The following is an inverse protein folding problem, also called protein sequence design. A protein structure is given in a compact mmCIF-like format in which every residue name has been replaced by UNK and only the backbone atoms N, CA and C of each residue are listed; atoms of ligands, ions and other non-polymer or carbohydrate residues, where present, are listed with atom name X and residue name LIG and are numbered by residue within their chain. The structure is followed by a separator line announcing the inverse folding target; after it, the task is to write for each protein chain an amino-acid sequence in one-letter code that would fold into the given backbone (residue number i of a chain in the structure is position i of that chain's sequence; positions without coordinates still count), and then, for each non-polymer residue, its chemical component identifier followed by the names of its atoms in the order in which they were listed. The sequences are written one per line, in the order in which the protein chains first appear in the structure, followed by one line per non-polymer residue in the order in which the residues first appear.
data_IF_675530711801
#
_entry.id   IF_675530711801
#
_cell.length_a   1.000
_cell.length_b   1.000
_cell.length_c   1.000
_cell.angle_alpha   90.00
_cell.angle_beta   90.00
_cell.angle_gamma   90.00
#
_symmetry.space_group_name_H-M   'P 1'
#
loop_
_entity.id
_entity.type
_entity.pdbx_description
1 polymer ?
#
# COMPACT_ATOMS: atom_id res chain seq x y z
N UNK A 1 -6.76 3.21 -13.19
CA UNK A 1 -5.78 2.76 -12.08
C UNK A 1 -5.28 3.64 -10.79
N UNK A 2 -5.54 3.80 -9.66
CA UNK A 2 -4.43 4.62 -8.44
C UNK A 2 -3.92 3.81 -7.79
N UNK A 3 -2.62 3.84 -7.33
CA UNK A 3 -1.89 3.60 -6.47
C UNK A 3 -1.19 4.15 -5.22
N UNK A 4 -1.41 3.51 -3.64
CA UNK A 4 -0.38 4.22 -2.98
C UNK A 4 -1.21 4.31 -1.89
N UNK A 5 -0.91 4.46 -0.65
CA UNK A 5 -1.66 4.25 0.79
C UNK A 5 -1.89 3.35 0.87
N UNK A 6 -3.46 2.80 2.24
CA UNK A 6 -3.63 1.80 2.40
C UNK A 6 -4.92 1.15 1.99
N UNK A 7 -5.41 2.05 1.26
CA UNK A 7 -6.35 1.24 0.20
C UNK A 7 -7.83 1.47 1.19
N UNK A 8 -7.45 2.83 1.73
CA UNK A 8 -9.03 3.66 2.25
C UNK A 8 -9.59 4.24 1.14
N UNK A 9 -8.88 4.94 0.24
CA UNK A 9 -9.31 6.02 -1.14
C UNK A 9 -10.08 5.30 -1.67
N UNK A 10 -11.35 5.69 -2.09
CA UNK A 10 -11.73 4.70 -3.52
C UNK A 10 -11.59 4.74 -4.14
N UNK A 11 -11.18 3.74 -5.14
CA UNK A 11 -10.57 3.60 -6.11
C UNK A 11 -8.94 3.41 -6.96
N UNK A 12 -8.49 3.36 -5.31
CA UNK A 12 -7.31 3.58 -5.50
C UNK A 12 -6.51 2.33 -4.49
N UNK A 13 -5.65 1.24 -5.74
CA UNK A 13 -4.98 0.10 -5.05
C UNK A 13 -4.28 0.41 -3.76
N UNK A 14 -4.13 -0.40 -2.69
CA UNK A 14 -3.11 -0.27 -1.83
C UNK A 14 -1.50 -0.47 -1.90
N UNK A 15 -0.51 0.25 -1.96
CA UNK A 15 0.71 0.26 -1.75
C UNK A 15 1.63 0.85 -0.44
N UNK A 16 1.41 0.43 0.74
CA UNK A 16 1.52 0.78 1.90
C UNK A 16 3.13 1.18 2.10
N UNK A 17 3.38 1.92 3.08
CA UNK A 17 4.60 2.85 2.84
C UNK A 17 4.74 4.22 1.76
N UNK A 18 3.74 3.88 0.53
CA UNK A 18 3.58 5.19 0.04
C UNK A 18 2.45 5.77 0.42
N UNK A 19 2.58 7.59 0.08
CA UNK A 19 1.29 8.15 0.11
C UNK A 19 -0.27 7.90 -0.96
N UNK A 20 -1.12 8.15 -0.84
CA UNK A 20 -2.34 7.75 -1.40
C UNK A 20 -2.24 8.58 -2.74
N UNK A 21 -2.38 7.45 -4.02
CA UNK A 21 -1.92 8.09 -5.26
C UNK A 21 -0.81 8.79 -5.69
N UNK A 22 0.20 8.53 -4.97
CA UNK A 22 1.45 8.90 -5.05
C UNK A 22 1.94 8.14 -6.24
N UNK A 23 1.46 6.49 -6.82
CA UNK A 23 2.51 6.25 -7.82
C UNK A 23 1.53 6.26 -8.65
N UNK A 24 2.15 6.36 -10.56
CA UNK A 24 1.72 6.15 -11.57
C UNK A 24 1.60 7.36 -12.05
N UNK A 25 1.26 7.25 -13.76
CA UNK A 25 0.93 8.71 -14.15
C UNK A 25 0.60 10.03 -13.31
N UNK A 26 1.07 11.15 -13.94
CA UNK A 26 0.86 12.81 -13.20
C UNK A 26 0.86 13.53 -14.17
N UNK A 27 -0.15 14.20 -13.91
CA UNK A 27 0.22 15.97 -14.81
C UNK A 27 0.23 16.92 -14.39
N UNK A 28 1.40 17.23 -13.71
CA UNK A 28 1.80 18.00 -12.67
C UNK A 28 1.93 17.76 -11.46
N UNK A 29 1.56 18.12 -10.65
CA UNK A 29 0.67 17.54 -8.86
C UNK A 29 -0.10 16.59 -9.12
N UNK A 30 -0.88 16.30 -10.12
CA UNK A 30 -2.06 15.90 -9.93
C UNK A 30 -2.05 14.81 -10.79
N UNK A 31 -2.40 13.03 -9.80
CA UNK A 31 -2.01 11.89 -9.78
C UNK A 31 -3.68 11.94 -11.22
N UNK A 32 -2.87 11.12 -12.59
CA UNK A 32 -4.17 11.28 -13.73
C UNK A 32 -4.22 9.73 -13.89
N UNK A 33 -3.90 9.10 -13.02
CA UNK A 33 -3.99 7.33 -13.14
C UNK A 33 -3.51 6.92 -14.46
N UNK A 34 -3.48 5.05 -14.11
CA UNK A 34 -3.13 4.81 -15.49
C UNK A 34 -3.80 3.60 -15.90
N UNK A 35 -3.70 3.17 -17.14
CA UNK A 35 -4.38 1.95 -17.86
C UNK A 35 -3.76 0.41 -17.66
N UNK A 36 -2.56 0.67 -17.08
CA UNK A 36 -2.09 -1.03 -16.84
C UNK A 36 -1.37 -0.75 -15.47
N UNK A 37 -1.64 -2.10 -14.43
CA UNK A 37 -0.62 -1.58 -13.46
C UNK A 37 0.15 -3.20 -13.38
N UNK A 38 0.93 -3.28 -12.08
CA UNK A 38 1.47 -4.52 -11.65
C UNK A 38 1.62 -4.08 -9.97
N UNK A 39 0.82 -5.25 -9.15
CA UNK A 39 0.68 -5.16 -8.03
C UNK A 39 0.98 -6.70 -7.18
N UNK A 40 2.26 -6.49 -6.87
CA UNK A 40 2.59 -7.87 -6.13
C UNK A 40 2.67 -7.59 -4.23
N UNK A 41 2.33 -8.26 -3.70
CA UNK A 41 2.19 -8.03 -2.32
C UNK A 41 2.56 -10.00 -1.36
N UNK A 42 3.23 -9.53 -0.77
CA UNK A 42 3.62 -10.48 0.32
C UNK A 42 3.44 -10.33 1.94
N UNK A 43 2.44 -11.16 2.33
CA UNK A 43 2.10 -10.71 3.50
C UNK A 43 2.81 -12.43 4.48
N UNK A 44 3.65 -12.04 5.63
CA UNK A 44 4.17 -13.36 6.64
C UNK A 44 2.99 -12.68 7.77
N UNK A 45 1.73 -13.69 8.22
CA UNK A 45 0.97 -13.48 9.46
C UNK A 45 0.98 -14.18 10.44
N UNK A 46 1.24 -13.89 11.80
CA UNK A 46 1.06 -14.53 13.05
C UNK A 46 0.06 -14.26 13.92
N UNK A 47 -0.83 -15.26 13.99
CA UNK A 47 -1.79 -15.20 15.01
C UNK A 47 -1.38 -14.96 16.71
N UNK A 48 -1.41 -14.03 17.29
CA UNK A 48 -0.93 -13.76 18.38
C UNK A 48 -2.41 -14.23 19.59
N UNK A 49 -3.42 -14.28 19.06
CA UNK A 49 -4.77 -13.97 19.91
C UNK A 49 -5.71 -14.85 19.43
N UNK A 50 -6.63 -15.88 19.69
CA UNK A 50 -7.49 -16.52 18.73
C UNK A 50 -9.29 -15.15 19.14
N UNK A 51 -9.42 -14.93 20.22
CA UNK A 51 -10.28 -14.33 21.09
C UNK A 51 -10.09 -12.94 21.97
N UNK A 52 -10.11 -11.71 21.51
CA UNK A 52 -10.15 -11.20 20.24
C UNK A 52 -9.00 -11.57 19.41
N UNK A 53 -9.14 -12.05 17.64
CA UNK A 53 -8.36 -12.60 16.73
C UNK A 53 -7.27 -11.42 16.73
N UNK A 54 -6.50 -11.36 17.32
CA UNK A 54 -5.27 -10.32 17.03
C UNK A 54 -3.90 -11.07 15.76
N UNK A 55 -3.80 -10.40 14.57
CA UNK A 55 -2.35 -10.44 14.11
C UNK A 55 -1.57 -10.10 14.10
N UNK A 56 -0.26 -10.64 14.05
CA UNK A 56 0.56 -9.34 13.79
C UNK A 56 1.65 -9.67 12.40
N UNK A 57 2.09 -9.04 11.35
CA UNK A 57 2.53 -9.08 10.40
C UNK A 57 3.28 -8.66 9.82
N UNK A 58 4.26 -8.86 8.69
CA UNK A 58 5.10 -8.10 8.22
C UNK A 58 5.19 -8.69 6.90
N UNK A 59 5.13 -7.28 6.07
CA UNK A 59 4.95 -7.26 4.43
C UNK A 59 5.90 -6.48 3.72
N UNK A 60 5.88 -7.14 2.44
CA UNK A 60 6.24 -6.53 1.43
C UNK A 60 5.81 -6.33 0.05
N UNK A 61 5.95 -5.03 -0.61
CA UNK A 61 4.95 -4.86 -1.83
C UNK A 61 6.13 -4.10 -2.42
N UNK A 62 5.54 -4.42 -3.77
CA UNK A 62 5.86 -4.07 -5.12
C UNK A 62 4.61 -3.33 -6.02
N UNK A 63 4.86 -2.14 -6.76
CA UNK A 63 4.30 -2.10 -7.70
C UNK A 63 4.42 -0.69 -8.12
N UNK A 64 3.59 -0.87 -9.75
CA UNK A 64 3.49 0.82 -10.15
C UNK A 64 2.45 0.53 -11.19
N UNK A 65 2.21 1.97 -12.04
CA UNK A 65 0.90 1.58 -12.33
C UNK A 65 1.48 2.83 -13.89
N UNK A 66 1.15 2.28 -14.99
CA UNK A 66 1.53 2.95 -16.58
C UNK A 66 0.46 3.20 -17.32
N UNK A 67 0.61 3.89 -18.18
CA UNK A 67 -0.29 4.72 -18.72
C UNK A 67 -0.91 4.06 -19.85
N UNK A 68 -0.11 3.14 -20.80
CA UNK A 68 -0.68 2.25 -21.63
C UNK A 68 0.36 1.05 -21.51
N UNK A 69 -0.15 -0.21 -21.51
CA UNK A 69 0.47 -1.33 -21.62
C UNK A 69 1.79 -1.78 -22.55
N UNK A 70 1.87 -0.68 -23.65
CA UNK A 70 3.71 -0.12 -24.11
C UNK A 70 4.35 0.60 -23.29
N UNK A 71 3.91 0.63 -22.11
CA UNK A 71 5.05 1.74 -21.16
C UNK A 71 5.37 0.67 -19.69
N UNK A 72 5.12 -0.49 -20.09
CA UNK A 72 5.56 -1.22 -18.77
C UNK A 72 6.89 -1.54 -19.04
N UNK A 73 7.67 -1.30 -17.90
CA UNK A 73 9.05 -0.77 -17.48
C UNK A 73 9.27 -1.88 -15.96
N UNK A 74 9.89 -2.84 -16.02
CA UNK A 74 9.85 -3.17 -14.74
C UNK A 74 10.96 -2.76 -13.97
N UNK A 75 11.91 -1.61 -13.94
CA UNK A 75 12.37 -1.75 -13.47
C UNK A 75 11.90 -0.11 -12.68
N UNK A 76 11.07 0.21 -13.40
CA UNK A 76 10.30 1.41 -12.45
C UNK A 76 9.56 1.19 -11.11
N UNK A 77 9.02 -0.28 -10.66
CA UNK A 77 8.27 -1.15 -9.86
C UNK A 77 8.69 -0.45 -8.48
N UNK A 78 8.74 0.33 -8.09
CA UNK A 78 8.49 0.76 -6.60
C UNK A 78 8.27 -0.73 -5.66
N UNK A 79 9.21 -0.47 -4.25
CA UNK A 79 9.18 -1.41 -3.27
C UNK A 79 8.84 -0.82 -2.15
N UNK A 80 7.70 -1.69 -1.31
CA UNK A 80 7.89 -1.36 0.35
C UNK A 80 8.03 -2.34 1.25
N UNK A 81 8.34 -2.38 2.59
CA UNK A 81 8.25 -3.38 3.14
C UNK A 81 7.84 -2.80 4.45
N UNK A 82 7.43 -3.66 5.48
CA UNK A 82 6.72 -3.23 6.78
C UNK A 82 5.94 -4.14 7.57
N UNK A 83 5.79 -3.10 8.60
CA UNK A 83 4.76 -4.48 9.82
C UNK A 83 3.52 -4.03 10.33
N UNK A 84 2.73 -4.39 10.55
CA UNK A 84 1.04 -3.88 10.96
C UNK A 84 0.87 -4.90 11.78
N UNK A 85 -0.20 -4.82 12.30
CA UNK A 85 -1.13 -5.81 13.09
C UNK A 85 -2.62 -5.37 13.43
N UNK A 86 -3.16 -6.53 13.66
CA UNK A 86 -4.78 -6.41 12.89
C UNK A 86 -5.81 -6.86 13.82
N UNK A 87 -6.29 -6.19 14.70
CA UNK A 87 -7.48 -7.10 15.69
C UNK A 87 -8.61 -6.96 15.03
N UNK A 88 -9.45 -8.17 15.05
CA UNK A 88 -10.80 -8.42 14.53
C UNK A 88 -11.78 -8.94 15.98
N UNK A 89 -12.56 -7.34 16.38
CA UNK A 89 -13.52 -7.82 17.20
C UNK A 89 -14.98 -8.08 16.61
N UNK A 90 -15.33 -9.14 17.32
CA UNK A 90 -16.79 -9.52 17.38
C UNK A 90 -17.78 -8.13 17.36
N UNK A 91 -19.04 -7.76 16.93
CA UNK A 91 -19.92 -6.35 16.55
C UNK A 91 -18.89 -5.22 16.03
N UNK A 92 -17.87 -4.79 16.51
CA UNK A 92 -17.11 -3.86 16.37
C UNK A 92 -16.13 -3.88 14.80
N UNK A 93 -15.88 -4.70 14.74
CA UNK A 93 -15.41 -4.44 13.00
C UNK A 93 -13.93 -5.08 13.27
N UNK A 94 -13.03 -4.40 11.91
CA UNK A 94 -11.83 -4.70 11.67
C UNK A 94 -10.92 -3.46 12.50
N UNK A 95 -9.72 -3.47 13.40
CA UNK A 95 -9.01 -2.23 13.47
C UNK A 95 -7.73 -2.68 13.08
N UNK A 96 -6.93 -1.76 12.23
CA UNK A 96 -5.33 -2.55 11.60
C UNK A 96 -4.19 -1.18 12.38
N UNK A 97 -3.55 -1.40 11.96
CA UNK A 97 -2.45 -0.41 11.65
C UNK A 97 -0.71 -0.96 11.09
N UNK A 98 -0.57 -0.08 9.98
CA UNK A 98 0.14 -0.67 9.79
C UNK A 98 1.34 0.62 9.30
N UNK A 99 2.71 0.25 9.35
CA UNK A 99 3.98 0.84 9.50
C UNK A 99 4.83 0.49 8.50
N UNK A 100 4.53 0.89 6.96
CA UNK A 100 5.52 0.72 6.17
C UNK A 100 6.70 2.27 5.69
N UNK A 101 7.65 1.15 4.93
CA UNK A 101 8.89 2.08 4.84
C UNK A 101 8.97 2.02 3.31
N UNK A 102 9.17 3.33 2.75
CA UNK A 102 9.16 3.33 1.43
C UNK A 102 10.61 2.95 0.93
N UNK A 103 11.02 2.01 0.05
CA UNK A 103 12.56 1.73 -0.16
C UNK A 103 13.01 2.77 -1.18
N UNK A 104 12.00 2.88 -2.09
CA UNK A 104 12.66 3.78 -3.16
C UNK A 104 11.66 5.23 -3.61
N UNK A 105 12.58 5.97 -4.32
CA UNK A 105 12.27 7.33 -4.42
C UNK A 105 11.05 7.32 -5.55
N UNK A 106 10.27 7.94 -5.40
CA UNK A 106 9.06 8.30 -5.87
C UNK A 106 8.56 9.50 -6.16
N UNK A 107 9.38 10.47 -5.91
CA UNK A 107 9.16 11.77 -6.51
C UNK A 107 10.49 12.12 -7.13
N UNK A 108 11.53 11.27 -7.33
CA UNK A 108 12.83 12.03 -8.11
C UNK A 108 13.56 12.76 -7.86
N UNK A 109 13.81 12.99 -6.20
CA UNK A 109 14.45 13.82 -5.53
C UNK A 109 15.58 13.25 -4.78
N UNK A 110 16.12 12.23 -5.09
CA UNK A 110 17.04 11.16 -4.82
C UNK A 110 16.82 10.76 -3.32
N UNK A 111 15.55 10.97 -3.02
CA UNK A 111 15.24 10.16 -1.34
C UNK A 111 14.39 9.23 -1.33
N UNK A 112 14.07 8.05 -0.36
CA UNK A 112 13.16 7.29 -0.34
C UNK A 112 11.96 8.15 0.60
N UNK A 113 10.41 7.57 -0.12
CA UNK A 113 9.76 8.38 0.60
C UNK A 113 9.35 7.95 2.32
N UNK A 114 10.01 6.96 2.99
CA UNK A 114 10.42 6.90 3.97
C UNK A 114 9.31 6.05 4.75
N UNK A 115 9.12 6.45 6.38
CA UNK A 115 7.87 5.79 6.57
C UNK A 115 6.87 6.57 7.02
N UNK A 116 5.80 5.46 6.74
CA UNK A 116 4.37 6.03 6.83
C UNK A 116 3.73 5.18 7.61
N UNK A 117 3.14 5.77 8.06
CA UNK A 117 1.76 5.05 8.57
C UNK A 117 0.56 5.33 8.40
N UNK A 118 -0.08 4.06 8.62
CA UNK A 118 -1.89 4.03 8.28
C UNK A 118 -2.47 3.61 8.94
N UNK A 119 -3.63 3.86 9.55
CA UNK A 119 -4.48 2.90 9.85
C UNK A 119 -6.33 2.48 9.31
N UNK A 120 -6.43 1.16 9.57
CA UNK A 120 -7.36 0.75 8.87
C UNK A 120 -8.39 0.48 10.17
N UNK A 121 -9.75 0.92 9.26
CA UNK A 121 -10.50 0.93 10.60
C UNK A 121 -12.06 0.82 9.93
N UNK A 122 -12.82 0.19 10.15
CA UNK A 122 -14.29 -0.70 9.43
C UNK A 122 -14.90 -1.93 9.59
N UNK A 123 -15.86 -1.75 9.01
CA UNK A 123 -16.58 -3.30 8.86
C UNK A 123 -16.26 -4.39 7.71
N UNK A 124 -15.67 -5.30 7.99
CA UNK A 124 -15.07 -5.86 7.07
C UNK A 124 -16.16 -6.63 5.69
N UNK A 125 -16.10 -6.24 4.73
CA UNK A 125 -16.38 -6.28 3.30
C UNK A 125 -16.78 -7.97 3.02
#
# INVERSE_FOLDING_TARGET
FYMGGAGMVSYTIPLRGYNDQSIGPRSGSNPIGGQTMLKYSTELRYLLSENPTLYAFAFAETGQVWRNYRDIYFPDLVRSAGIGARIYMPMVGVLGFDLGYALDDNNFDGKADGWKSHFVFGMPF
#
